data_IF_265167142307
#
_entry.id   IF_265167142307
#
_cell.length_a   1.000
_cell.length_b   1.000
_cell.length_c   1.000
_cell.angle_alpha   90.00
_cell.angle_beta   90.00
_cell.angle_gamma   90.00
#
_symmetry.space_group_name_H-M   'P 1'
#
loop_
_entity.id
_entity.type
_entity.pdbx_description
1 polymer ?
#
# COMPACT_ATOMS: atom_id res chain seq x y z
N UNK A 1 -21.26 -7.03 6.61
CA UNK A 1 -20.44 -7.15 8.21
C UNK A 1 -19.43 -5.91 8.28
N UNK A 2 -18.50 -5.39 9.20
CA UNK A 2 -17.66 -4.33 8.65
C UNK A 2 -16.50 -5.10 8.69
N UNK A 3 -15.38 -4.81 8.24
CA UNK A 3 -14.06 -5.83 8.70
C UNK A 3 -13.05 -4.51 8.98
N UNK A 4 -11.96 -5.48 9.57
CA UNK A 4 -10.92 -4.49 10.43
C UNK A 4 -9.66 -4.44 9.71
N UNK A 5 -9.68 -3.70 8.93
CA UNK A 5 -8.27 -3.54 7.93
C UNK A 5 -7.04 -3.06 8.79
N UNK A 6 -5.73 -3.94 8.91
CA UNK A 6 -4.37 -3.11 9.38
C UNK A 6 -3.67 -2.37 8.41
N UNK A 7 -3.41 -1.45 8.12
CA UNK A 7 -2.63 -0.49 7.07
C UNK A 7 -1.18 -0.15 7.60
N UNK A 8 0.00 -0.67 6.54
CA UNK A 8 1.20 0.09 7.53
C UNK A 8 2.39 0.33 6.45
N UNK A 9 1.54 1.16 4.99
CA UNK A 9 2.00 1.71 4.22
C UNK A 9 1.34 2.68 3.61
N UNK A 10 1.41 2.87 2.30
CA UNK A 10 0.69 4.25 1.42
C UNK A 10 -0.81 4.56 1.36
N UNK A 11 -1.56 3.36 2.12
CA UNK A 11 -3.15 3.65 2.82
C UNK A 11 -3.02 3.92 4.46
N UNK A 12 -1.52 4.72 5.14
CA UNK A 12 -1.68 5.22 6.23
C UNK A 12 -2.36 6.92 6.31
N UNK A 13 -3.11 7.59 7.36
CA UNK A 13 -3.16 8.64 7.09
C UNK A 13 -2.29 9.81 6.72
N UNK A 14 -2.85 10.07 5.62
CA UNK A 14 -2.26 11.72 4.83
C UNK A 14 -0.89 10.87 4.03
N UNK A 15 -1.11 9.72 3.33
CA UNK A 15 -0.24 8.86 2.80
C UNK A 15 -1.43 8.64 1.34
N UNK A 16 -0.37 8.85 0.19
CA UNK A 16 -1.18 8.80 -1.04
C UNK A 16 -2.22 7.86 -1.36
N UNK A 17 -2.39 6.54 -0.87
CA UNK A 17 -3.42 6.12 -0.87
C UNK A 17 -4.12 6.21 -0.40
N UNK A 18 -4.18 6.71 1.13
CA UNK A 18 -5.33 6.73 1.92
C UNK A 18 -6.46 7.85 1.35
N UNK A 19 -5.42 9.17 0.81
CA UNK A 19 -6.47 10.27 -0.37
C UNK A 19 -7.21 9.89 -1.00
N UNK A 20 -7.34 9.02 -1.71
CA UNK A 20 -7.40 8.47 -2.60
C UNK A 20 -8.99 7.43 -2.39
N UNK A 21 -8.77 6.12 -1.49
CA UNK A 21 -9.21 5.05 -1.18
C UNK A 21 -9.94 5.29 0.29
N UNK A 22 -9.22 5.74 1.57
CA UNK A 22 -9.92 5.46 2.86
C UNK A 22 -10.34 6.94 3.25
N UNK A 23 -9.76 7.62 2.97
CA UNK A 23 -10.58 8.98 3.45
C UNK A 23 -11.74 9.91 2.68
N UNK A 24 -12.16 9.82 1.79
CA UNK A 24 -13.38 9.61 0.85
C UNK A 24 -14.54 8.61 1.44
N UNK A 25 -13.84 7.14 1.70
CA UNK A 25 -14.81 6.21 2.68
C UNK A 25 -15.11 7.00 3.44
N UNK A 26 -13.88 7.40 4.53
CA UNK A 26 -14.51 7.98 6.13
C UNK A 26 -15.23 9.29 5.50
N UNK A 27 -15.49 10.19 5.32
CA UNK A 27 -16.35 11.53 4.88
C UNK A 27 -17.97 10.63 4.33
N UNK A 28 -17.72 9.39 3.68
CA UNK A 28 -19.19 8.35 3.29
C UNK A 28 -19.75 7.91 4.64
N UNK A 29 -18.99 7.68 5.46
CA UNK A 29 -19.77 7.07 6.94
C UNK A 29 -19.37 5.23 6.96
N UNK A 30 -18.55 5.31 5.59
CA UNK A 30 -18.17 3.71 5.11
C UNK A 30 -17.23 3.28 5.76
N UNK A 31 -16.12 3.69 6.07
CA UNK A 31 -14.66 3.29 6.69
C UNK A 31 -15.25 4.36 8.04
N UNK A 32 -14.02 3.79 9.51
CA UNK A 32 -13.54 4.76 10.46
C UNK A 32 -12.63 4.20 11.16
N UNK A 33 -11.60 5.28 11.21
CA UNK A 33 -10.46 5.20 11.72
C UNK A 33 -10.42 4.46 13.20
N UNK A 34 -9.70 3.36 13.68
CA UNK A 34 -9.98 2.74 15.09
C UNK A 34 -8.76 3.06 15.95
N UNK A 35 -7.25 3.10 15.69
CA UNK A 35 -5.92 3.82 16.52
C UNK A 35 -5.27 3.14 15.72
N UNK A 36 -3.95 3.99 15.94
CA UNK A 36 -2.43 3.78 15.93
C UNK A 36 -2.23 2.17 16.30
N UNK A 37 -1.57 1.38 15.65
CA UNK A 37 -1.24 -0.20 16.21
C UNK A 37 0.20 -0.79 15.96
N UNK A 38 0.16 -2.07 16.06
CA UNK A 38 1.68 -2.28 15.82
C UNK A 38 1.18 -3.89 15.67
N UNK A 39 2.10 -4.78 14.65
CA UNK A 39 1.81 -6.49 14.73
C UNK A 39 1.52 -6.87 15.99
N UNK A 40 1.00 -7.92 16.34
CA UNK A 40 1.22 -8.40 17.79
C UNK A 40 2.59 -9.55 18.11
N UNK A 41 2.74 -10.01 16.99
CA UNK A 41 3.89 -10.78 16.97
C UNK A 41 4.96 -9.95 15.74
N UNK A 42 6.28 -10.05 16.24
CA UNK A 42 7.64 -9.97 15.70
C UNK A 42 7.70 -10.92 14.27
N UNK A 43 6.93 -11.12 13.66
CA UNK A 43 6.79 -11.71 12.26
C UNK A 43 7.16 -11.34 10.88
N UNK A 44 6.70 -10.24 10.70
CA UNK A 44 7.44 -9.62 9.54
C UNK A 44 8.36 -8.75 9.06
N UNK A 45 8.56 -9.19 7.95
CA UNK A 45 9.60 -8.07 6.99
C UNK A 45 8.91 -6.99 6.60
N UNK A 46 9.45 -5.54 6.33
CA UNK A 46 8.98 -4.85 5.46
C UNK A 46 10.19 -4.52 4.46
N UNK A 47 10.04 -4.13 3.36
CA UNK A 47 10.99 -3.75 2.05
C UNK A 47 10.54 -2.83 1.42
N UNK A 48 11.26 -1.88 0.77
CA UNK A 48 10.37 -0.89 -0.25
C UNK A 48 10.32 -1.82 -1.28
N UNK A 49 9.93 -1.72 -2.32
CA UNK A 49 10.24 -1.70 -3.86
C UNK A 49 10.95 -1.06 -4.43
N UNK A 50 11.46 -1.31 -5.22
CA UNK A 50 12.86 -0.56 -5.80
C UNK A 50 12.81 0.38 -6.43
N UNK A 51 11.60 0.19 -7.30
CA UNK A 51 10.92 0.45 -8.92
C UNK A 51 10.14 1.62 -8.67
N UNK A 52 8.74 1.12 -7.80
CA UNK A 52 7.78 2.02 -7.47
C UNK A 52 7.65 2.43 -6.08
N UNK A 53 8.41 2.76 -5.27
CA UNK A 53 8.66 2.51 -3.72
C UNK A 53 7.66 2.28 -2.75
N UNK A 54 6.72 1.78 -3.25
CA UNK A 54 5.90 1.19 -2.06
C UNK A 54 5.87 0.17 -1.04
N UNK A 55 5.60 -0.07 0.21
CA UNK A 55 6.36 -0.88 1.05
C UNK A 55 5.14 -2.51 1.15
N UNK A 56 6.60 -3.37 0.67
CA UNK A 56 6.18 -4.88 0.21
C UNK A 56 6.60 -5.41 2.16
N UNK A 57 5.00 -5.94 2.68
CA UNK A 57 5.41 -6.62 3.77
C UNK A 57 5.23 -8.28 3.88
N UNK A 58 5.88 -8.91 4.31
CA UNK A 58 5.94 -10.40 3.75
C UNK A 58 6.43 -11.23 5.29
N UNK A 59 5.83 -12.11 5.32
CA UNK A 59 5.95 -12.81 6.63
C UNK A 59 7.41 -13.89 6.90
N UNK A 60 7.88 -13.39 8.08
CA UNK A 60 9.15 -14.01 8.53
C UNK A 60 9.20 -14.65 9.91
N UNK A 61 8.82 -15.66 9.86
CA UNK A 61 8.15 -16.05 11.26
C UNK A 61 9.84 -16.40 12.23
N UNK A 62 9.70 -16.26 13.55
CA UNK A 62 11.03 -15.87 14.24
C UNK A 62 12.61 -15.20 13.59
N UNK A 63 11.84 -14.51 12.67
CA UNK A 63 13.38 -13.50 12.17
C UNK A 63 12.69 -12.16 12.00
N UNK A 64 11.89 -11.86 11.92
CA UNK A 64 10.85 -10.23 11.50
C UNK A 64 10.73 -9.50 12.67
N UNK A 65 9.75 -8.71 12.43
CA UNK A 65 9.94 -7.57 13.82
C UNK A 65 8.45 -7.26 13.76
N UNK A 66 8.02 -6.13 15.06
CA UNK A 66 6.47 -5.86 15.22
C UNK A 66 6.27 -4.58 13.89
N UNK A 67 5.66 -4.53 13.19
CA UNK A 67 4.95 -3.43 12.15
C UNK A 67 4.31 -2.73 13.01
N UNK A 68 4.84 -1.33 12.47
CA UNK A 68 3.80 -0.01 13.27
C UNK A 68 2.53 -0.05 11.81
N UNK A 69 1.71 0.18 12.25
CA UNK A 69 0.78 0.84 11.48
C UNK A 69 -0.81 1.76 12.15
N UNK A 70 -1.74 1.52 11.27
CA UNK A 70 -3.27 1.98 11.54
C UNK A 70 -4.78 0.94 11.52
N UNK A 71 -4.84 1.06 11.96
CA UNK A 71 -6.34 0.33 11.92
C UNK A 71 -7.75 1.50 11.33
N UNK A 72 -8.34 0.78 10.61
CA UNK A 72 -9.46 1.12 9.96
C UNK A 72 -10.60 -0.12 10.20
N UNK A 73 -12.07 0.55 10.11
CA UNK A 73 -13.14 -0.39 10.15
C UNK A 73 -13.87 0.03 8.91
N UNK A 74 -13.68 -1.05 7.81
CA UNK A 74 -14.38 -0.46 6.68
C UNK A 74 -15.63 -1.47 6.29
N UNK A 75 -16.55 -0.98 5.01
CA UNK A 75 -17.98 -1.82 5.01
C UNK A 75 -17.40 -2.83 3.45
N UNK A 76 -18.18 -3.42 3.28
CA UNK A 76 -17.59 -4.71 1.94
C UNK A 76 -17.03 -3.65 1.14
N UNK A 77 -17.91 -2.24 0.66
CA UNK A 77 -17.51 -1.74 -0.44
C UNK A 77 -16.05 -1.44 -0.64
N UNK A 78 -16.13 -0.90 0.51
CA UNK A 78 -14.28 -0.38 0.25
C UNK A 78 -13.30 -1.14 0.85
N UNK A 79 -13.58 -2.39 1.49
CA UNK A 79 -12.93 -3.94 1.48
C UNK A 79 -12.34 -4.01 0.04
N UNK A 80 -13.61 -4.61 -0.83
CA UNK A 80 -12.95 -4.75 -2.43
C UNK A 80 -12.33 -3.33 -2.95
N UNK A 81 -12.58 -2.41 -2.31
CA UNK A 81 -11.66 -1.25 -3.14
C UNK A 81 -10.56 -1.02 -3.19
N UNK A 82 -10.09 -1.75 -1.81
CA UNK A 82 -8.50 -2.25 -1.52
C UNK A 82 -8.38 -3.03 -2.01
N UNK A 83 -8.87 -4.49 -1.58
CA UNK A 83 -8.93 -5.49 -2.55
C UNK A 83 -8.27 -5.26 -4.07
N UNK A 84 -8.75 -4.51 -4.80
CA UNK A 84 -8.40 -4.19 -6.45
C UNK A 84 -7.46 -3.01 -6.37
N UNK A 85 -7.28 -2.40 -5.63
CA UNK A 85 -5.96 -1.51 -5.02
C UNK A 85 -4.89 -2.74 -4.87
N UNK A 86 -5.01 -3.57 -4.18
CA UNK A 86 -3.57 -4.41 -3.88
C UNK A 86 -3.60 -5.39 -4.83
N UNK A 87 -4.27 -5.67 -5.73
CA UNK A 87 -4.25 -6.84 -7.18
C UNK A 87 -4.43 -8.04 -6.04
N UNK A 88 -5.34 -8.12 -5.14
CA UNK A 88 -5.65 -9.52 -4.75
C UNK A 88 -6.11 -10.79 -5.56
N UNK A 89 -6.79 -10.45 -6.68
CA UNK A 89 -6.73 -11.12 -7.40
C UNK A 89 -6.11 -12.01 -8.39
N UNK A 90 -5.16 -10.49 -8.50
CA UNK A 90 -3.93 -10.62 -9.58
C UNK A 90 -2.82 -11.59 -8.93
N UNK A 91 -2.79 -11.88 -7.37
CA UNK A 91 -1.76 -12.38 -6.90
C UNK A 91 -0.52 -11.73 -6.68
N UNK A 92 -0.80 -10.18 -6.17
CA UNK A 92 0.58 -9.09 -6.00
C UNK A 92 0.33 -9.52 -4.70
N UNK A 93 -0.67 -8.63 -4.11
CA UNK A 93 -0.66 -9.03 -2.18
C UNK A 93 -1.79 -10.49 -2.16
N UNK A 94 -1.90 -10.83 -1.01
CA UNK A 94 -2.98 -11.64 -0.62
C UNK A 94 -3.44 -11.41 0.78
N UNK A 95 -4.67 -11.18 1.05
CA UNK A 95 -5.24 -10.82 2.52
C UNK A 95 -5.00 -12.06 3.11
N UNK A 96 -4.59 -11.52 4.15
CA UNK A 96 -4.48 -13.11 5.64
C UNK A 96 -5.13 -12.08 7.30
N UNK A 97 -5.25 -12.72 8.03
CA UNK A 97 -6.14 -12.62 9.06
C UNK A 97 -4.52 -12.13 9.99
N UNK A 98 -4.55 -11.06 10.18
CA UNK A 98 -3.31 -10.93 11.93
C UNK A 98 -4.26 -9.98 13.10
N UNK A 99 -3.20 -10.73 14.21
CA UNK A 99 -4.05 -9.44 15.30
C UNK A 99 -2.47 -8.40 15.49
N UNK A 100 -3.67 -7.28 15.85
CA UNK A 100 -2.73 -5.76 16.22
C UNK A 100 -2.88 -5.99 17.49
N UNK A 101 -2.04 -4.85 18.35
CA UNK A 101 -2.53 -4.31 19.46
C UNK A 101 -2.64 -2.73 19.42
N UNK A 102 -3.54 -2.00 19.52
CA UNK A 102 -3.42 -0.85 19.85
C UNK A 102 -2.44 -0.40 20.38
N UNK A 103 -2.28 0.95 20.19
CA UNK A 103 -0.92 1.77 20.74
C UNK A 103 -1.55 3.34 21.11
N UNK A 104 -1.57 3.82 22.69
CA UNK A 104 -2.02 5.23 22.57
C UNK A 104 -3.64 4.94 22.49
N UNK A 105 -3.95 6.27 23.28
CA UNK A 105 -5.49 6.55 23.24
C UNK A 105 -5.98 6.27 24.49
N UNK A 106 -7.74 6.01 24.42
CA UNK A 106 -8.51 5.58 25.79
C UNK A 106 -8.43 3.53 25.46
N UNK A 107 -8.08 3.32 24.09
CA UNK A 107 -8.08 1.79 23.53
C UNK A 107 -6.70 1.29 23.75
N UNK A 108 -5.65 1.62 24.46
CA UNK A 108 -4.50 1.02 24.41
C UNK A 108 -4.37 -0.42 24.74
N UNK A 109 -3.27 -0.88 24.48
CA UNK A 109 -3.59 -2.81 24.74
C UNK A 109 -4.56 -3.56 24.69
N UNK A 110 -5.64 -2.85 23.72
CA UNK A 110 -6.52 -3.62 23.01
C UNK A 110 -6.03 -4.67 21.79
N UNK A 111 -6.51 -5.93 21.50
CA UNK A 111 -5.97 -6.41 20.25
C UNK A 111 -7.43 -6.83 19.61
N UNK A 112 -6.99 -6.81 18.28
CA UNK A 112 -8.00 -6.34 17.62
C UNK A 112 -7.63 -7.08 16.12
N UNK A 113 -8.45 -8.24 16.03
CA UNK A 113 -8.15 -9.37 14.48
C UNK A 113 -8.34 -8.23 13.32
N UNK A 114 -7.83 -8.18 12.63
CA UNK A 114 -7.23 -7.36 11.26
C UNK A 114 -7.43 -7.83 10.19
N UNK A 115 -7.87 -7.56 8.86
CA UNK A 115 -7.32 -8.25 8.13
C UNK A 115 -5.90 -7.17 7.41
N UNK A 116 -4.64 -8.09 6.69
CA UNK A 116 -3.86 -7.23 6.38
C UNK A 116 -3.47 -7.91 5.17
N UNK A 117 -2.67 -7.26 4.00
CA UNK A 117 -2.18 -7.14 2.60
C UNK A 117 -0.61 -7.83 2.88
N UNK A 118 -0.40 -8.31 1.84
CA UNK A 118 1.02 -9.57 2.70
C UNK A 118 1.17 -10.02 0.58
N UNK A 119 2.57 -9.63 0.59
CA UNK A 119 3.21 -10.28 -0.70
C UNK A 119 3.76 -11.41 -0.95
N UNK A 120 3.83 -12.09 -1.76
CA UNK A 120 4.16 -13.56 -1.83
C UNK A 120 5.56 -13.72 -1.50
N UNK A 121 6.22 -14.05 -1.31
CA UNK A 121 7.85 -14.41 -1.11
C UNK A 121 8.77 -14.49 -1.68
N UNK A 122 9.71 -14.23 -2.87
CA UNK A 122 9.84 -14.33 -3.92
C UNK A 122 12.07 -14.06 -4.25
N UNK A 123 13.15 -14.39 -4.22
CA UNK A 123 14.00 -14.79 -4.31
C UNK A 123 14.51 -12.75 -4.49
N UNK A 124 13.57 -12.15 -5.25
CA UNK A 124 13.94 -10.88 -5.59
C UNK A 124 13.60 -9.91 -4.28
N UNK A 125 12.48 -10.38 -3.85
CA UNK A 125 11.62 -9.49 -2.70
C UNK A 125 12.87 -9.87 -1.63
N UNK A 126 13.52 -11.07 -1.61
CA UNK A 126 14.28 -11.06 -0.07
C UNK A 126 15.53 -10.40 -0.70
N UNK A 127 16.11 -10.24 -1.70
CA UNK A 127 17.10 -9.73 -2.00
C UNK A 127 17.29 -7.82 -1.48
N UNK A 128 16.05 -7.30 -1.36
CA UNK A 128 16.10 -6.13 -1.08
C UNK A 128 16.29 -5.56 0.55
N UNK A 129 16.47 -4.34 0.40
CA UNK A 129 16.95 -3.96 1.98
C UNK A 129 15.45 -3.84 2.57
N UNK A 130 15.92 -4.26 3.91
CA UNK A 130 14.38 -3.93 5.24
C UNK A 130 14.84 -3.01 5.49
N UNK A 131 13.25 -2.37 5.84
CA UNK A 131 12.69 -0.77 6.14
C UNK A 131 11.91 -1.25 7.48
N UNK A 132 12.24 -0.52 8.63
CA UNK A 132 11.71 -0.70 10.13
C UNK A 132 10.12 -0.11 10.33
N UNK A 133 10.01 0.85 8.93
CA UNK A 133 8.75 1.47 8.60
C UNK A 133 8.17 2.05 6.82
N UNK A 134 7.37 2.34 6.80
CA UNK A 134 6.96 3.18 5.61
C UNK A 134 6.59 4.77 6.25
N UNK A 135 7.90 5.56 5.48
CA UNK A 135 7.65 6.92 6.22
C UNK A 135 7.08 7.31 5.13
N UNK A 136 6.50 9.18 5.15
CA UNK A 136 6.17 10.40 4.58
C UNK A 136 7.27 10.93 3.65
N UNK A 137 8.38 10.33 3.76
CA UNK A 137 9.15 11.01 2.84
C UNK A 137 9.66 9.62 1.60
N UNK A 138 9.88 8.48 2.27
CA UNK A 138 9.32 7.78 1.20
C UNK A 138 7.86 7.77 0.36
N UNK A 139 7.02 7.76 0.68
CA UNK A 139 6.01 8.57 0.08
C UNK A 139 5.89 9.47 -1.11
N UNK A 140 6.64 10.47 -0.30
CA UNK A 140 6.22 10.92 -1.53
C UNK A 140 7.66 11.34 -2.98
N UNK A 141 8.29 9.73 -3.07
CA UNK A 141 8.46 9.14 -4.06
C UNK A 141 7.81 8.66 -4.84
N UNK A 142 6.95 7.87 -4.26
CA UNK A 142 6.07 6.93 -4.56
C UNK A 142 4.37 8.56 -5.43
N UNK A 143 4.49 9.55 -4.39
CA UNK A 143 3.59 10.09 -5.10
C UNK A 143 3.94 10.78 -5.92
N UNK A 144 5.22 11.19 -6.59
CA UNK A 144 5.98 11.79 -7.18
C UNK A 144 5.65 11.10 -8.70
N UNK A 145 6.30 9.64 -8.20
CA UNK A 145 5.78 8.35 -9.49
C UNK A 145 4.33 8.32 -9.97
N UNK A 146 3.22 8.29 -8.93
CA UNK A 146 1.63 7.97 -8.83
C UNK A 146 1.14 9.68 -9.32
N UNK A 147 1.94 10.71 -9.07
CA UNK A 147 0.94 12.02 -9.16
C UNK A 147 0.20 12.99 -9.92
N UNK A 148 0.84 12.31 -11.76
CA UNK A 148 0.78 13.23 -12.75
C UNK A 148 -1.01 12.25 -12.97
N UNK A 149 -1.94 13.29 -12.30
CA UNK A 149 -3.20 13.11 -13.02
C UNK A 149 -3.44 12.36 -14.23
N UNK A 150 -2.50 12.88 -14.74
CA UNK A 150 -2.44 12.53 -16.23
C UNK A 150 -2.05 10.84 -16.81
N UNK A 151 -1.53 10.17 -16.10
CA UNK A 151 -0.84 8.40 -15.73
C UNK A 151 -2.16 7.84 -15.51
N UNK A 152 -2.90 8.37 -14.26
CA UNK A 152 -4.18 7.68 -14.31
C UNK A 152 -5.24 7.54 -15.35
N UNK A 153 -5.43 8.81 -15.55
CA UNK A 153 -6.27 8.67 -16.81
C UNK A 153 -5.93 7.94 -18.17
N UNK A 154 -4.18 8.13 -18.25
CA UNK A 154 -4.02 6.97 -19.76
C UNK A 154 -4.09 5.98 -19.15
N UNK A 155 -3.35 5.18 -17.98
CA UNK A 155 -3.70 4.17 -17.66
C UNK A 155 -5.21 3.58 -18.17
N UNK A 156 -6.00 3.84 -17.73
CA UNK A 156 -8.26 3.74 -18.27
C UNK A 156 -8.10 3.89 -19.81
N UNK A 157 -7.16 4.67 -20.31
CA UNK A 157 -7.30 4.66 -22.18
C UNK A 157 -6.68 3.64 -22.76
N UNK A 158 -4.81 3.43 -22.42
CA UNK A 158 -4.59 2.83 -22.74
C UNK A 158 -4.05 1.23 -21.97
N UNK A 159 -3.84 1.04 -20.87
CA UNK A 159 -4.01 -0.29 -20.65
C UNK A 159 -2.39 0.21 -19.69
N UNK A 160 -2.51 -0.93 -18.85
CA UNK A 160 -1.45 -1.41 -17.55
C UNK A 160 -0.18 -1.17 -18.43
N UNK A 161 0.32 -2.02 -19.67
CA UNK A 161 1.33 -2.43 -20.00
C UNK A 161 2.22 -1.72 -20.49
N UNK A 162 1.17 -0.44 -20.85
CA UNK A 162 1.69 0.82 -22.34
C UNK A 162 2.10 1.67 -20.78
N UNK A 163 1.40 1.81 -19.74
CA UNK A 163 1.74 2.71 -18.48
C UNK A 163 2.84 2.25 -17.86
N UNK A 164 2.95 1.04 -18.09
CA UNK A 164 4.04 0.34 -17.19
C UNK A 164 5.60 0.45 -17.88
N UNK A 165 5.65 0.86 -19.32
CA UNK A 165 6.61 0.75 -20.37
C UNK A 165 6.68 2.72 -19.77
N UNK A 166 5.49 3.37 -19.87
CA UNK A 166 6.33 4.73 -19.82
C UNK A 166 6.55 5.22 -18.26
N UNK A 167 6.29 4.82 -17.98
CA UNK A 167 6.64 4.72 -16.15
C UNK A 167 8.03 4.10 -15.95
N UNK A 168 8.47 3.04 -16.23
CA UNK A 168 9.98 2.80 -16.68
C UNK A 168 10.64 3.89 -17.43
N UNK A 169 10.28 4.15 -18.29
CA UNK A 169 11.06 5.12 -18.67
C UNK A 169 11.25 6.87 -18.29
N UNK A 170 10.00 7.15 -17.63
CA UNK A 170 9.94 8.36 -16.83
C UNK A 170 11.16 8.16 -15.69
N UNK A 171 11.60 7.02 -15.08
CA UNK A 171 12.25 6.79 -13.87
C UNK A 171 13.73 7.01 -14.44
N UNK A 172 13.91 6.94 -15.74
CA UNK A 172 15.22 6.79 -16.48
C UNK A 172 15.51 8.23 -16.83
N UNK A 173 15.07 9.38 -16.20
CA UNK A 173 15.10 10.80 -16.14
C UNK A 173 14.78 11.47 -17.46
N UNK A 174 13.59 11.04 -18.22
CA UNK A 174 13.03 11.11 -19.61
C UNK A 174 11.87 12.07 -19.41
N UNK A 175 11.83 13.44 -20.26
CA UNK A 175 10.75 14.16 -19.78
C UNK A 175 9.31 13.34 -20.61
N UNK A 176 8.12 14.10 -19.60
CA UNK A 176 6.89 12.78 -19.83
C UNK A 176 6.67 12.82 -21.69
N UNK A 177 6.73 13.90 -22.06
CA UNK A 177 5.88 14.45 -23.19
C UNK A 177 6.89 13.32 -24.53
N UNK A 178 8.33 13.54 -24.31
CA UNK A 178 9.22 12.62 -24.65
C UNK A 178 9.24 11.40 -24.50
N UNK A 179 8.63 10.82 -23.63
CA UNK A 179 8.49 9.46 -22.70
C UNK A 179 7.45 9.10 -23.76
N UNK A 180 6.60 9.75 -23.42
CA UNK A 180 5.01 9.38 -24.05
C UNK A 180 5.06 9.16 -25.91
N UNK A 181 5.84 9.76 -26.29
CA UNK A 181 5.87 9.89 -27.92
C UNK A 181 6.95 8.69 -28.21
N UNK A 182 7.75 8.17 -27.88
CA UNK A 182 8.31 7.00 -27.68
C UNK A 182 7.74 6.14 -27.29
N UNK A 183 7.07 5.65 -26.91
CA UNK A 183 6.60 4.34 -26.21
C UNK A 183 4.85 4.62 -27.00
N UNK A 184 4.11 5.60 -26.74
CA UNK A 184 2.33 5.50 -27.61
C UNK A 184 2.39 5.83 -29.28
N UNK A 185 3.82 7.07 -29.50
CA UNK A 185 4.07 6.94 -31.04
C UNK A 185 2.90 8.22 -31.68
N UNK A 186 2.84 8.90 -30.68
CA UNK A 186 1.80 10.45 -30.96
C UNK A 186 2.74 11.72 -30.70
#
# INVERSE_FOLDING_TARGET
>A
MATFVFVYGTLKRGLYNYEAYLHPALSLGKAAFVGVARTMHADFHMVLDGDEFYPCLYRAPSEGYQVSGEVFRVDVDTLKALDILEEVDGDLYRREEVEVILVGGDREGEIVKCQIYLVPISEDLLALERIPDYTPEMNARYDALMGTPELEILECVYGNKVIGAVKARLKEGGEFAEVWKQVVGE
#
